data_IF_068840805361
#
_entry.id   IF_068840805361
#
_cell.length_a   1.000
_cell.length_b   1.000
_cell.length_c   1.000
_cell.angle_alpha   90.00
_cell.angle_beta   90.00
_cell.angle_gamma   90.00
#
_symmetry.space_group_name_H-M   'P 1'
#
loop_
_entity.id
_entity.type
_entity.pdbx_description
1 polymer ?
#
# COMPACT_ATOMS: atom_id res chain seq x y z
N UNK A 1 -33.86 45.02 6.88
CA UNK A 1 -33.97 44.17 5.56
C UNK A 1 -32.37 43.56 5.87
N UNK A 2 -32.19 42.23 5.76
CA UNK A 2 -30.49 41.52 5.72
C UNK A 2 -30.63 40.95 7.14
N UNK A 3 -31.16 39.62 7.52
CA UNK A 3 -30.81 38.48 8.10
C UNK A 3 -30.77 37.53 8.05
N UNK A 4 -30.51 36.65 7.08
CA UNK A 4 -30.63 35.66 6.22
C UNK A 4 -29.68 34.52 5.95
N UNK A 5 -28.53 35.35 6.04
CA UNK A 5 -27.38 34.22 5.63
C UNK A 5 -26.49 33.28 6.50
N UNK A 6 -26.58 33.54 7.79
CA UNK A 6 -25.65 32.80 8.70
C UNK A 6 -26.31 31.18 9.01
N UNK A 7 -27.52 31.07 8.46
CA UNK A 7 -28.02 29.60 8.72
C UNK A 7 -27.06 28.31 7.53
N UNK A 8 -27.03 28.36 6.64
CA UNK A 8 -26.55 27.65 5.83
C UNK A 8 -25.01 26.86 5.68
N UNK A 9 -24.01 27.79 6.47
CA UNK A 9 -22.92 27.24 6.59
C UNK A 9 -22.68 26.40 7.43
N UNK A 10 -23.42 26.21 8.71
CA UNK A 10 -23.52 25.15 9.74
C UNK A 10 -23.84 23.95 9.55
N UNK A 11 -24.62 23.61 8.10
CA UNK A 11 -25.44 22.38 7.85
C UNK A 11 -24.39 21.77 7.35
N UNK A 12 -23.27 21.77 6.70
CA UNK A 12 -22.12 21.47 5.72
C UNK A 12 -20.91 21.25 6.52
N UNK A 13 -20.71 21.54 7.97
CA UNK A 13 -19.77 21.51 8.73
C UNK A 13 -20.02 20.00 9.41
N UNK A 14 -21.24 19.38 9.77
CA UNK A 14 -21.73 18.21 10.08
C UNK A 14 -21.84 17.33 9.65
N UNK A 15 -22.45 17.13 8.46
CA UNK A 15 -21.95 16.05 7.29
C UNK A 15 -20.32 15.88 7.09
N UNK A 16 -19.43 16.76 7.20
CA UNK A 16 -17.85 16.19 6.82
C UNK A 16 -17.19 15.30 8.05
N UNK A 17 -17.43 15.57 9.02
CA UNK A 17 -17.66 14.68 10.41
C UNK A 17 -17.76 13.27 11.02
N UNK A 18 -18.85 12.89 9.99
CA UNK A 18 -19.76 11.43 9.89
C UNK A 18 -18.55 10.80 8.87
N UNK A 19 -18.07 11.59 7.60
CA UNK A 19 -17.38 10.86 6.71
C UNK A 19 -16.20 10.34 7.10
N UNK A 20 -15.79 10.98 7.99
CA UNK A 20 -14.01 10.87 8.53
C UNK A 20 -14.57 9.84 9.98
N UNK A 21 -15.77 9.18 10.30
CA UNK A 21 -16.07 8.30 11.05
C UNK A 21 -15.64 6.65 10.00
N UNK A 22 -14.31 6.48 9.92
CA UNK A 22 -13.75 5.71 8.78
C UNK A 22 -14.67 4.71 9.08
N UNK A 23 -15.21 3.94 8.17
CA UNK A 23 -15.86 2.51 8.29
C UNK A 23 -14.58 1.49 9.22
N UNK A 24 -14.96 0.75 10.33
CA UNK A 24 -14.31 0.57 11.15
C UNK A 24 -14.29 -0.95 10.56
N UNK A 25 -15.39 -1.52 9.07
CA UNK A 25 -15.31 -2.38 8.65
C UNK A 25 -13.69 -2.57 7.43
N UNK A 26 -13.12 -1.51 7.32
CA UNK A 26 -12.34 -1.53 6.45
C UNK A 26 -10.98 -0.79 7.07
N UNK A 27 -9.87 -1.93 6.50
CA UNK A 27 -8.23 -1.67 7.00
C UNK A 27 -7.80 -0.50 6.54
N UNK A 28 -7.11 0.52 7.10
CA UNK A 28 -6.19 1.45 6.24
C UNK A 28 -5.07 0.45 5.66
N UNK A 29 -5.70 0.40 4.11
CA UNK A 29 -4.28 -0.78 3.16
C UNK A 29 -4.07 0.27 2.03
N UNK A 30 -3.19 -0.05 1.12
CA UNK A 30 -2.70 0.58 -0.12
C UNK A 30 -1.68 -0.83 -0.71
N UNK A 31 -1.51 -0.70 -2.30
CA UNK A 31 -1.37 -1.84 -3.02
C UNK A 31 -0.31 -1.21 -4.45
N UNK A 32 0.56 -1.36 -4.54
CA UNK A 32 1.15 -0.95 -6.17
C UNK A 32 0.85 -1.69 -7.10
N UNK A 33 0.75 -3.41 -6.81
CA UNK A 33 0.08 -4.27 -7.63
C UNK A 33 0.94 -5.56 -7.57
N UNK A 34 2.28 -4.92 -6.81
CA UNK A 34 3.07 -6.44 -6.37
C UNK A 34 3.54 -6.34 -4.96
N UNK A 35 3.43 -5.11 -4.57
CA UNK A 35 3.52 -5.23 -3.04
C UNK A 35 2.10 -4.54 -2.63
N UNK A 36 1.78 -5.22 -1.42
CA UNK A 36 0.46 -5.09 -0.59
C UNK A 36 0.90 -4.35 0.88
N UNK A 37 0.34 -3.32 1.33
CA UNK A 37 0.68 -3.42 2.72
C UNK A 37 -0.77 -2.86 3.46
N UNK A 38 -1.23 -3.63 4.44
CA UNK A 38 -1.79 -3.44 5.41
C UNK A 38 -1.77 -3.39 6.78
N UNK A 39 -2.70 -2.21 7.42
CA UNK A 39 -2.00 -2.23 8.84
C UNK A 39 -3.47 -2.86 9.41
N UNK A 40 -3.18 -3.51 10.79
CA UNK A 40 -3.99 -4.55 11.23
C UNK A 40 -4.04 -4.06 12.81
N UNK A 41 -4.76 -4.49 13.67
CA UNK A 41 -5.11 -4.31 15.33
C UNK A 41 -4.26 -5.39 15.68
N UNK A 42 -3.64 -5.23 16.97
CA UNK A 42 -3.01 -6.49 17.59
C UNK A 42 -3.28 -5.58 19.35
N UNK A 43 -3.66 -6.93 20.08
CA UNK A 43 -3.72 -6.64 21.57
C UNK A 43 -2.61 -6.74 21.67
N UNK A 44 -1.92 -6.10 22.70
CA UNK A 44 -0.75 -5.94 23.12
C UNK A 44 -0.62 -5.66 24.84
N UNK A 45 -0.26 -6.03 26.04
CA UNK A 45 -0.52 -5.91 27.49
C UNK A 45 -0.06 -4.50 27.65
N UNK A 46 0.36 -3.43 27.01
CA UNK A 46 -0.09 -1.75 26.31
C UNK A 46 -0.89 -1.57 26.10
N UNK A 47 -2.31 -2.37 25.91
CA UNK A 47 -3.41 -1.83 24.79
C UNK A 47 -2.99 -2.35 23.18
N UNK A 48 -4.02 -1.55 22.60
CA UNK A 48 -4.01 -1.74 20.93
C UNK A 48 -3.13 -1.59 20.38
N UNK A 49 -2.06 -1.89 19.81
CA UNK A 49 -1.26 -1.93 18.36
C UNK A 49 -1.35 -2.16 17.09
N UNK A 50 -0.99 -1.05 16.11
CA UNK A 50 -1.22 -0.85 14.64
C UNK A 50 0.00 -1.66 13.86
N UNK A 51 -0.04 -2.62 13.54
CA UNK A 51 0.60 -3.24 13.28
C UNK A 51 0.95 -3.18 11.31
N UNK A 52 1.85 -2.90 10.83
CA UNK A 52 2.18 -2.84 8.89
C UNK A 52 2.43 -4.32 9.24
N UNK A 53 2.08 -4.75 8.26
CA UNK A 53 1.97 -6.05 7.70
C UNK A 53 2.19 -5.68 6.23
N UNK A 54 3.43 -6.04 5.68
CA UNK A 54 4.14 -6.06 3.98
C UNK A 54 3.91 -7.65 3.17
N UNK A 55 2.64 -7.70 2.55
CA UNK A 55 3.07 -9.01 1.72
C UNK A 55 3.25 -8.54 0.01
N UNK A 56 4.47 -9.53 -0.75
CA UNK A 56 4.12 -9.10 -2.12
C UNK A 56 3.97 -10.46 -2.69
N UNK A 57 4.08 -10.12 -3.96
CA UNK A 57 4.11 -11.14 -5.09
C UNK A 57 5.21 -12.00 -5.33
N UNK A 58 6.43 -11.65 -5.27
CA UNK A 58 7.61 -12.33 -5.09
C UNK A 58 7.92 -13.04 -3.95
N UNK A 59 7.19 -13.06 -2.51
CA UNK A 59 7.18 -14.22 -1.76
C UNK A 59 6.93 -15.28 -1.73
N UNK A 60 6.11 -16.11 -3.22
CA UNK A 60 5.67 -17.06 -3.66
C UNK A 60 4.80 -17.85 -2.81
N UNK A 61 3.84 -17.68 -2.24
CA UNK A 61 3.09 -17.58 -1.40
C UNK A 61 2.24 -16.80 -0.63
N UNK A 62 1.67 -17.37 0.61
CA UNK A 62 0.49 -16.99 1.39
C UNK A 62 1.58 -16.43 2.76
N UNK A 63 2.41 -15.76 2.42
CA UNK A 63 2.83 -14.73 3.76
C UNK A 63 3.15 -13.61 3.34
N UNK A 64 3.75 -13.27 4.96
CA UNK A 64 3.39 -11.97 5.34
C UNK A 64 5.03 -11.26 5.96
N UNK A 65 5.18 -10.21 5.88
CA UNK A 65 6.19 -9.58 7.21
C UNK A 65 5.39 -8.53 7.64
N UNK A 66 5.73 -8.61 9.18
CA UNK A 66 5.38 -6.92 10.23
C UNK A 66 6.34 -6.38 9.47
N UNK A 67 6.13 -5.35 9.11
CA UNK A 67 7.52 -4.54 8.72
C UNK A 67 7.84 -2.82 9.71
N UNK A 68 6.57 -2.91 11.04
CA UNK A 68 6.49 -1.72 11.78
C UNK A 68 5.04 -1.93 12.71
N UNK A 69 5.57 -1.34 13.77
CA UNK A 69 4.66 -0.96 14.57
C UNK A 69 4.20 0.52 14.69
N UNK A 70 2.84 1.19 14.57
CA UNK A 70 2.55 2.32 14.78
C UNK A 70 1.96 2.79 15.88
N UNK A 71 1.42 3.89 16.40
CA UNK A 71 1.19 4.35 17.68
C UNK A 71 -0.57 4.40 17.87
N UNK A 72 -0.66 4.64 16.65
CA UNK A 72 -2.32 5.04 16.13
C UNK A 72 -2.90 4.29 15.05
N UNK A 73 -3.87 4.35 14.57
CA UNK A 73 -4.55 4.32 13.59
C UNK A 73 -4.06 5.28 12.26
N UNK A 74 -3.71 4.60 11.03
CA UNK A 74 -3.33 6.10 10.19
C UNK A 74 -4.41 6.26 9.69
N UNK A 75 -4.35 7.89 9.01
CA UNK A 75 -5.85 8.29 8.60
C UNK A 75 -5.87 8.06 7.12
N UNK A 76 -4.63 7.75 6.49
CA UNK A 76 -4.47 7.64 5.04
C UNK A 76 -3.30 6.87 4.58
N UNK A 77 -3.05 6.25 3.74
CA UNK A 77 -1.95 5.13 3.71
C UNK A 77 -2.12 4.99 1.98
N UNK A 78 -0.71 5.26 1.26
CA UNK A 78 -0.50 4.98 -0.53
C UNK A 78 0.82 4.47 -0.80
N UNK A 79 0.53 3.24 -1.61
CA UNK A 79 1.41 2.64 -2.43
C UNK A 79 2.45 2.90 -3.44
N UNK A 80 3.69 2.74 -3.59
CA UNK A 80 4.28 2.91 -4.72
C UNK A 80 5.35 2.18 -4.88
N UNK A 81 5.99 1.46 -5.98
CA UNK A 81 7.46 1.13 -6.05
C UNK A 81 7.94 0.07 -5.05
N UNK A 82 7.37 -0.51 -4.49
CA UNK A 82 7.57 -1.33 -3.06
C UNK A 82 7.83 -0.49 -1.74
N UNK A 83 7.34 1.01 -1.95
CA UNK A 83 7.04 2.16 -0.77
C UNK A 83 5.90 2.37 -0.31
N UNK A 84 5.69 2.34 0.70
CA UNK A 84 4.75 3.04 1.76
C UNK A 84 4.39 4.06 2.03
N UNK A 85 3.33 5.03 1.82
CA UNK A 85 3.41 6.44 2.52
C UNK A 85 2.48 6.22 3.62
N UNK A 86 2.61 6.83 4.71
CA UNK A 86 1.62 6.48 5.73
C UNK A 86 1.50 8.09 6.42
N UNK A 87 -0.13 8.73 6.40
CA UNK A 87 -0.57 9.77 7.28
C UNK A 87 -1.21 9.65 8.44
N UNK A 88 -0.47 9.96 9.62
CA UNK A 88 -1.07 9.62 11.12
C UNK A 88 -2.03 10.90 10.71
N UNK A 89 -3.17 10.31 12.23
CA UNK A 89 -3.98 11.43 12.55
C UNK A 89 -3.31 12.50 13.37
N UNK A 90 -4.24 13.83 13.36
CA UNK A 90 -3.24 14.60 14.30
C UNK A 90 -3.38 14.12 15.74
N UNK A 91 -2.13 14.55 16.52
CA UNK A 91 -2.26 13.83 17.27
C UNK A 91 -3.10 14.62 18.86
N UNK A 92 -3.66 15.71 18.89
CA UNK A 92 -4.42 16.31 19.62
C UNK A 92 -5.12 17.50 18.79
N UNK A 93 -6.18 18.05 18.69
CA UNK A 93 -6.93 19.17 18.11
C UNK A 93 -5.87 20.40 17.59
N UNK A 94 -5.72 20.68 16.22
CA UNK A 94 -4.76 21.68 16.15
C UNK A 94 -3.13 21.29 15.60
N UNK A 95 -2.85 20.03 16.40
CA UNK A 95 -1.34 19.66 15.61
C UNK A 95 -1.18 19.29 14.07
N UNK A 96 -0.08 19.06 14.20
CA UNK A 96 -0.07 18.49 12.35
C UNK A 96 -0.43 17.35 12.22
N UNK A 97 -0.60 16.75 11.16
CA UNK A 97 -0.61 15.15 10.76
C UNK A 97 1.67 14.54 10.61
N UNK A 98 1.49 13.82 11.49
CA UNK A 98 2.71 13.03 11.21
C UNK A 98 2.46 12.46 9.78
N UNK A 99 3.81 12.46 8.73
CA UNK A 99 3.89 11.75 7.69
C UNK A 99 5.29 10.89 7.30
N UNK A 100 5.06 9.26 7.36
CA UNK A 100 5.75 8.42 7.34
C UNK A 100 6.01 7.69 5.96
N UNK A 101 7.48 7.76 5.48
CA UNK A 101 7.32 6.52 5.11
C UNK A 101 8.52 4.82 5.03
N UNK A 102 8.46 3.94 4.41
CA UNK A 102 8.97 2.85 4.17
C UNK A 102 9.06 2.29 2.79
N UNK A 103 9.95 1.60 2.24
CA UNK A 103 10.31 0.81 1.27
C UNK A 103 10.92 -0.10 1.69
N UNK A 104 10.15 -1.33 0.71
CA UNK A 104 10.14 -3.06 1.08
C UNK A 104 11.67 -3.57 -0.01
N UNK A 105 12.74 -3.64 0.63
CA UNK A 105 13.68 -4.13 -0.23
C UNK A 105 14.06 -5.79 -0.26
N UNK A 106 14.51 -6.66 -1.23
CA UNK A 106 14.15 -8.24 -1.09
C UNK A 106 16.09 -8.13 -1.03
N UNK A 107 16.31 -9.42 -0.03
CA UNK A 107 17.79 -9.62 0.32
C UNK A 107 18.04 -10.35 -1.06
N UNK A 108 18.73 -10.13 -1.60
CA UNK A 108 19.14 -10.81 -2.79
C UNK A 108 19.97 -12.31 -1.70
N UNK A 109 20.34 -12.35 -0.92
CA UNK A 109 20.85 -13.64 -0.02
C UNK A 109 19.86 -14.15 0.64
N UNK A 110 18.89 -14.67 1.40
CA UNK A 110 17.89 -14.47 1.70
C UNK A 110 16.73 -14.77 1.33
N UNK A 111 16.12 -13.94 -0.03
CA UNK A 111 15.50 -13.74 -1.02
C UNK A 111 13.74 -13.12 0.04
N UNK A 112 13.97 -13.07 1.51
CA UNK A 112 13.56 -12.45 2.11
C UNK A 112 13.44 -10.74 1.90
N UNK A 113 12.05 -10.17 2.28
CA UNK A 113 12.04 -8.59 2.66
C UNK A 113 12.19 -8.04 3.57
N UNK A 114 12.79 -6.83 4.11
CA UNK A 114 13.45 -5.94 4.74
C UNK A 114 13.10 -4.69 4.66
N UNK A 115 12.51 -3.56 5.53
CA UNK A 115 12.46 -2.36 5.73
C UNK A 115 13.41 -1.90 5.02
N UNK A 116 14.11 -0.65 4.50
CA UNK A 116 14.65 0.04 4.42
C UNK A 116 14.34 1.53 4.88
N UNK A 117 14.96 2.02 5.33
CA UNK A 117 15.40 1.87 6.06
C UNK A 117 15.24 0.87 7.11
N UNK A 118 16.49 -0.63 7.67
CA UNK A 118 15.67 -1.26 8.94
C UNK A 118 15.36 -1.06 10.15
N UNK A 119 14.25 -1.49 10.34
CA UNK A 119 13.15 -1.21 11.59
C UNK A 119 12.88 0.13 11.87
N UNK A 120 13.00 1.17 10.85
CA UNK A 120 12.89 1.97 11.00
C UNK A 120 11.90 2.58 9.79
N UNK A 121 11.28 3.82 10.08
CA UNK A 121 10.42 4.81 8.91
C UNK A 121 11.46 5.88 8.73
N UNK A 122 10.82 6.66 7.45
CA UNK A 122 11.61 7.51 7.00
C UNK A 122 10.23 8.92 7.42
N UNK A 123 11.33 9.77 8.38
CA UNK A 123 10.08 10.85 9.05
C UNK A 123 10.00 11.42 8.13
N UNK A 124 8.88 12.46 7.55
CA UNK A 124 8.50 13.49 6.57
C UNK A 124 8.46 14.76 7.12
N UNK A 125 8.42 16.14 6.60
CA UNK A 125 7.88 17.29 6.77
C UNK A 125 5.89 16.81 7.10
N UNK A 126 5.56 17.06 8.40
CA UNK A 126 4.49 16.85 8.83
C UNK A 126 3.14 17.91 7.87
N UNK A 127 1.88 16.80 7.47
CA UNK A 127 1.01 17.84 6.98
C UNK A 127 0.16 18.53 7.79
N UNK A 128 -0.23 20.02 7.33
CA UNK A 128 -1.02 20.36 8.42
C UNK A 128 -2.30 19.59 8.12
N UNK A 129 -2.81 19.72 10.00
CA UNK A 129 -4.16 18.56 10.94
C UNK A 129 -5.56 19.54 10.44
N UNK A 130 -5.55 21.05 10.01
CA UNK A 130 -7.18 21.30 9.48
C UNK A 130 -7.65 20.62 8.88
N UNK A 131 -8.92 20.64 8.80
CA UNK A 131 -9.97 19.91 7.44
C UNK A 131 -10.32 18.50 7.55
N UNK A 132 -10.91 17.92 7.21
CA UNK A 132 -10.47 16.20 7.03
C UNK A 132 -9.88 16.09 5.92
N UNK A 133 -8.38 14.93 6.12
CA UNK A 133 -7.87 14.62 4.75
C UNK A 133 -9.24 13.36 3.78
N UNK A 134 -8.86 14.22 2.52
CA UNK A 134 -9.87 13.64 1.48
C UNK A 134 -9.19 12.65 1.32
N UNK A 135 -8.09 11.85 1.57
CA UNK A 135 -6.99 11.12 1.27
C UNK A 135 -5.69 11.50 0.30
N UNK A 136 -4.75 10.82 0.14
CA UNK A 136 -3.85 10.60 -0.58
C UNK A 136 -3.42 9.61 -1.79
N UNK A 137 -1.89 9.75 -2.42
CA UNK A 137 -1.64 9.09 -3.66
C UNK A 137 -0.74 9.27 -3.65
N UNK A 138 0.03 8.70 -5.00
CA UNK A 138 1.82 8.89 -4.80
C UNK A 138 1.90 9.11 -6.43
N UNK A 139 2.63 10.12 -6.85
CA UNK A 139 2.60 10.48 -7.87
C UNK A 139 4.48 10.98 -8.31
N UNK A 140 4.78 10.40 -9.14
CA UNK A 140 6.14 10.21 -9.49
C UNK A 140 7.43 10.20 -8.39
N UNK A 141 6.64 9.62 -6.95
CA UNK A 141 7.71 9.04 -6.10
C UNK A 141 7.44 10.40 -4.74
N UNK A 142 6.27 10.99 -5.29
CA UNK A 142 6.17 12.36 -4.44
C UNK A 142 4.61 12.01 -3.35
N UNK A 143 4.67 12.18 -1.93
CA UNK A 143 3.10 12.13 -1.80
C UNK A 143 1.95 13.34 -2.17
N UNK A 144 0.93 13.04 -2.63
CA UNK A 144 -0.52 14.15 -2.64
C UNK A 144 -0.68 13.73 -1.58
N UNK A 145 -1.38 14.90 -1.26
CA UNK A 145 -2.44 14.92 -0.13
C UNK A 145 -3.67 15.70 -0.31
N UNK A 146 -4.78 15.95 -0.11
CA UNK A 146 -5.76 16.65 0.04
C UNK A 146 -6.83 16.68 1.40
N UNK A 147 -7.05 17.94 1.85
CA UNK A 147 -7.50 17.97 2.66
C UNK A 147 -9.01 18.71 2.68
N UNK A 148 -9.87 18.79 3.07
CA UNK A 148 -11.14 19.56 2.86
C UNK A 148 -11.01 21.14 2.96
N UNK A 149 -11.27 21.73 2.29
CA UNK A 149 -11.08 23.10 2.08
C UNK A 149 -9.54 23.58 2.13
N UNK A 150 -8.57 22.87 1.62
CA UNK A 150 -7.44 23.31 1.15
C UNK A 150 -7.38 23.06 -0.33
N UNK A 151 -6.21 23.52 -0.77
CA UNK A 151 -5.79 23.20 -2.52
C UNK A 151 -4.84 21.71 -1.90
N UNK A 152 -5.26 20.98 -2.99
CA UNK A 152 -4.21 19.72 -3.22
C UNK A 152 -2.91 20.50 -2.52
N UNK A 153 -1.72 19.37 -1.91
CA UNK A 153 -0.81 19.39 -1.74
C UNK A 153 0.20 18.32 -2.05
N UNK A 154 1.52 18.66 -2.55
CA UNK A 154 2.79 17.82 -3.33
C UNK A 154 3.68 18.04 -1.84
N UNK A 155 4.14 16.64 -1.28
CA UNK A 155 5.25 16.71 -0.68
C UNK A 155 6.41 16.91 -1.34
N UNK A 156 7.69 17.81 -0.67
CA UNK A 156 8.94 17.81 -1.56
C UNK A 156 10.08 17.98 -0.14
N UNK A 157 11.22 18.11 -0.84
CA UNK A 157 12.01 17.95 0.25
C UNK A 157 12.75 19.00 1.15
N UNK A 158 11.71 19.96 0.89
CA UNK A 158 11.77 20.88 1.99
C UNK A 158 9.75 21.32 2.74
N UNK A 159 9.52 20.14 2.25
CA UNK A 159 8.12 20.51 2.74
C UNK A 159 6.82 20.27 1.87
N UNK A 160 5.51 20.63 2.12
CA UNK A 160 4.46 20.65 1.74
C UNK A 160 4.70 21.74 0.41
N UNK A 161 3.99 21.83 -0.64
CA UNK A 161 3.77 23.02 -1.30
C UNK A 161 2.47 22.64 -2.53
N UNK A 162 1.98 23.61 -2.80
CA UNK A 162 0.48 23.76 -3.29
C UNK A 162 1.05 22.85 -4.59
N UNK A 163 -0.21 21.96 -5.53
CA UNK A 163 -0.24 21.74 -5.86
C UNK A 163 -1.39 22.08 -7.22
N UNK A 164 -0.75 22.49 -8.55
CA UNK A 164 -1.79 23.71 -9.18
C UNK A 164 -2.08 22.77 -10.10
N UNK A 165 -3.11 21.77 -9.91
CA UNK A 165 -3.77 20.74 -11.02
C UNK A 165 -5.49 21.18 -10.20
N UNK A 166 -6.40 21.33 -11.43
CA UNK A 166 -7.03 22.00 -10.97
C UNK A 166 -8.30 20.68 -10.63
N UNK A 167 -8.97 20.65 -9.74
CA UNK A 167 -9.32 19.47 -8.95
C UNK A 167 -10.85 19.71 -9.77
N UNK A 168 -11.93 18.90 -10.19
CA UNK A 168 -12.85 18.72 -10.66
C UNK A 168 -14.10 19.11 -9.78
N UNK A 169 -14.49 20.06 -9.81
CA UNK A 169 -15.77 20.46 -9.14
C UNK A 169 -16.51 19.34 -8.93
N UNK A 170 -16.98 18.69 -7.05
CA UNK A 170 -17.67 18.09 -6.64
C UNK A 170 -16.69 16.91 -6.70
N UNK A 171 -15.25 16.79 -6.66
CA UNK A 171 -14.33 15.64 -6.38
C UNK A 171 -14.89 16.04 -5.12
N UNK A 172 -14.74 14.63 -4.38
CA UNK A 172 -14.61 14.42 -2.48
C UNK A 172 -13.64 13.27 -2.33
N UNK A 173 -13.10 12.81 -2.83
CA UNK A 173 -11.81 11.98 -2.91
C UNK A 173 -10.53 11.51 -3.72
N UNK A 174 -9.53 11.65 -2.98
CA UNK A 174 -8.50 11.44 -3.77
C UNK A 174 -7.54 10.23 -2.97
N UNK A 175 -7.36 8.91 -4.40
CA UNK A 175 -6.54 7.61 -4.36
C UNK A 175 -5.85 7.68 -5.85
N UNK A 176 -5.51 6.21 -5.55
CA UNK A 176 -4.82 6.15 -6.90
C UNK A 176 -5.32 4.68 -7.99
N UNK A 177 -5.84 5.20 -9.24
CA UNK A 177 -6.49 4.09 -9.95
C UNK A 177 -6.03 3.95 -11.09
N UNK A 178 -5.46 2.72 -11.48
CA UNK A 178 -4.03 1.97 -12.12
C UNK A 178 -3.14 3.03 -12.10
N UNK A 179 -2.71 2.59 -11.00
CA UNK A 179 -1.10 2.95 -10.85
C UNK A 179 -1.11 4.84 -10.99
N UNK A 180 -1.92 5.84 -11.01
CA UNK A 180 -2.04 6.99 -11.15
C UNK A 180 -2.66 7.58 -10.33
N UNK A 181 -2.79 8.80 -9.61
CA UNK A 181 -3.64 9.65 -8.78
C UNK A 181 -4.54 9.90 -9.87
N UNK A 182 -5.98 9.88 -8.65
CA UNK A 182 -7.25 10.06 -9.02
C UNK A 182 -8.17 10.78 -8.52
N UNK A 183 -8.85 11.70 -8.75
CA UNK A 183 -9.63 12.29 -7.80
C UNK A 183 -11.42 12.28 -7.92
N UNK A 184 -12.24 11.58 -7.25
CA UNK A 184 -13.53 10.75 -7.37
C UNK A 184 -14.67 11.55 -7.00
N UNK A 185 -15.77 12.08 -7.42
CA UNK A 185 -17.01 12.67 -6.54
C UNK A 185 -18.10 11.63 -6.29
N UNK A 186 -18.67 11.29 -5.37
CA UNK A 186 -19.79 10.65 -5.26
C UNK A 186 -20.81 10.73 -6.21
N UNK A 187 -21.15 11.07 -7.28
CA UNK A 187 -21.68 10.79 -8.46
C UNK A 187 -20.69 11.38 -9.91
N UNK A 188 -19.86 11.85 -9.24
CA UNK A 188 -19.21 12.64 -11.01
C UNK A 188 -18.49 10.96 -11.61
N UNK A 189 -17.49 11.72 -12.85
CA UNK A 189 -16.59 11.03 -13.29
C UNK A 189 -15.42 10.58 -12.48
N UNK A 190 -14.62 9.83 -12.56
CA UNK A 190 -12.96 9.56 -12.14
C UNK A 190 -12.32 10.22 -12.85
N UNK A 191 -11.38 11.24 -12.37
CA UNK A 191 -10.18 11.89 -12.99
C UNK A 191 -8.91 11.54 -12.74
N UNK A 192 -8.48 11.51 -13.61
CA UNK A 192 -7.03 10.86 -13.36
C UNK A 192 -5.95 12.50 -14.06
N UNK A 193 -4.98 12.05 -12.80
CA UNK A 193 -3.74 12.90 -13.08
C UNK A 193 -3.03 12.44 -14.49
N UNK A 194 -2.74 13.09 -15.36
CA UNK A 194 -2.41 13.10 -16.56
C UNK A 194 -0.80 13.59 -16.40
N UNK A 195 -0.05 13.27 -17.90
CA UNK A 195 1.45 13.42 -17.49
C UNK A 195 1.82 14.63 -17.45
N UNK A 196 0.63 15.95 -18.09
CA UNK A 196 0.98 16.89 -17.69
C UNK A 196 0.66 17.62 -16.88
N UNK A 197 0.22 16.98 -15.48
CA UNK A 197 -0.03 17.29 -14.58
C UNK A 197 -1.79 17.82 -14.22
N UNK A 198 -1.58 17.77 -14.89
CA UNK A 198 -3.84 18.05 -15.10
C UNK A 198 -4.74 17.07 -14.95
N UNK A 199 -6.09 17.18 -13.87
CA UNK A 199 -6.80 15.87 -13.94
C UNK A 199 -7.80 16.35 -15.12
N UNK A 200 -7.57 15.04 -15.69
CA UNK A 200 -9.06 15.20 -16.98
C UNK A 200 -9.96 13.80 -16.69
N UNK A 201 -10.93 14.00 -16.89
CA UNK A 201 -11.55 13.29 -16.36
C UNK A 201 -11.94 11.65 -17.50
N UNK A 202 -12.06 10.67 -16.71
CA UNK A 202 -12.22 9.11 -17.68
C UNK A 202 -13.26 9.10 -18.08
N UNK A 203 -13.68 8.19 -19.15
CA UNK A 203 -14.91 8.23 -20.12
C UNK A 203 -15.86 7.42 -19.32
N UNK A 204 -15.17 6.89 -18.34
CA UNK A 204 -16.12 5.54 -17.53
C UNK A 204 -17.31 6.49 -16.75
N UNK A 205 -17.98 5.66 -17.18
CA UNK A 205 -19.52 5.80 -16.22
C UNK A 205 -19.60 5.11 -15.25
N UNK A 206 -19.78 5.56 -13.68
CA UNK A 206 -19.82 4.94 -12.94
C UNK A 206 -21.11 5.55 -12.16
N UNK A 207 -22.40 4.09 -12.07
CA UNK A 207 -23.30 4.48 -11.86
C UNK A 207 -24.07 5.66 -10.36
N UNK A 208 -24.81 6.39 -10.90
CA UNK A 208 -25.37 7.85 -10.06
C UNK A 208 -25.87 7.21 -8.39
N UNK A 209 -24.89 7.93 -7.52
CA UNK A 209 -25.66 7.94 -5.83
C UNK A 209 -24.64 6.58 -5.57
N UNK A 210 -24.09 5.81 -6.43
CA UNK A 210 -23.15 4.70 -5.53
C UNK A 210 -21.86 5.03 -4.66
N UNK A 211 -21.40 4.75 -3.66
CA UNK A 211 -20.46 4.51 -2.79
C UNK A 211 -19.36 4.01 -3.73
N UNK A 212 -18.01 4.53 -4.68
CA UNK A 212 -17.22 3.98 -5.13
C UNK A 212 -15.92 4.61 -4.50
N UNK A 213 -15.40 2.95 -4.63
CA UNK A 213 -13.93 2.95 -4.14
C UNK A 213 -12.86 2.28 -5.01
N UNK A 214 -11.65 3.11 -5.29
CA UNK A 214 -10.91 2.33 -6.16
C UNK A 214 -9.98 1.44 -5.54
N UNK A 215 -9.90 0.20 -6.46
CA UNK A 215 -9.37 -0.86 -5.52
C UNK A 215 -7.83 -0.74 -5.98
N UNK A 216 -6.86 -0.36 -5.11
CA UNK A 216 -5.67 -0.01 -5.38
C UNK A 216 -4.42 -1.01 -5.93
N UNK A 217 -3.44 -0.40 -6.81
CA UNK A 217 -2.71 -2.38 -7.03
C UNK A 217 -3.01 -2.83 -8.57
N UNK A 218 -4.59 -2.53 -9.22
CA UNK A 218 -4.92 -2.90 -10.02
C UNK A 218 -4.06 -2.09 -11.49
N UNK A 219 -3.43 -3.31 -12.34
CA UNK A 219 -3.26 -2.02 -13.51
C UNK A 219 -4.28 -1.57 -14.47
N UNK A 220 -5.51 -1.99 -14.49
CA UNK A 220 -6.69 -1.12 -15.04
C UNK A 220 -7.55 -0.91 -13.44
N UNK A 221 -8.62 0.20 -14.36
CA UNK A 221 -9.34 0.69 -13.43
C UNK A 221 -10.38 -0.11 -12.86
N UNK A 222 -10.06 -0.48 -11.67
CA UNK A 222 -11.00 -1.76 -10.92
C UNK A 222 -11.62 -1.03 -9.65
N UNK A 223 -12.68 -0.91 -9.89
CA UNK A 223 -13.19 -0.14 -8.42
C UNK A 223 -14.07 -1.37 -7.95
N UNK A 224 -14.74 -0.79 -6.36
CA UNK A 224 -15.58 -1.33 -6.01
C UNK A 224 -16.78 -0.54 -5.60
N UNK A 225 -17.85 -1.43 -5.69
CA UNK A 225 -18.90 -0.49 -5.72
C UNK A 225 -20.11 -0.95 -4.45
N UNK A 226 -20.34 -0.42 -3.38
CA UNK A 226 -21.23 -1.02 -2.72
C UNK A 226 -22.78 -1.48 -3.26
N UNK A 227 -23.04 -2.44 -2.87
CA UNK A 227 -24.52 -2.55 -3.18
C UNK A 227 -25.65 -2.50 -2.48
N UNK A 228 -25.22 -1.90 -1.52
CA UNK A 228 -26.10 -1.52 -0.99
C UNK A 228 -26.92 -2.98 0.15
N UNK A 229 -26.68 -4.12 -0.30
CA UNK A 229 -26.91 -5.31 0.73
C UNK A 229 -26.27 -6.11 1.65
N UNK A 230 -24.88 -5.06 1.58
CA UNK A 230 -23.77 -5.36 2.48
C UNK A 230 -22.65 -6.02 1.82
N UNK A 231 -22.88 -6.43 0.16
CA UNK A 231 -21.62 -6.80 -0.30
C UNK A 231 -20.82 -5.38 -1.22
N UNK A 232 -19.75 -6.13 -2.03
CA UNK A 232 -19.38 -5.11 -2.68
C UNK A 232 -19.26 -5.99 -4.36
N UNK A 233 -19.94 -5.03 -5.17
CA UNK A 233 -19.31 -5.50 -6.44
C UNK A 233 -18.11 -5.14 -7.31
N UNK A 234 -17.83 -5.63 -7.41
CA UNK A 234 -15.99 -5.47 -8.23
C UNK A 234 -16.28 -5.43 -9.73
N UNK A 235 -15.96 -4.03 -10.40
CA UNK A 235 -15.88 -3.91 -11.71
C UNK A 235 -14.86 -3.40 -11.95
N UNK A 236 -14.64 -3.73 -13.38
CA UNK A 236 -13.50 -3.13 -14.67
C UNK A 236 -13.96 -2.03 -15.55
N UNK A 237 -13.82 -0.55 -15.22
CA UNK A 237 -13.82 0.41 -15.68
C UNK A 237 -13.37 0.44 -16.89
N UNK A 238 -14.00 0.27 -18.27
CA UNK A 238 -13.75 1.10 -19.55
C UNK A 238 -14.76 1.90 -20.07
N UNK A 239 -14.42 2.59 -21.61
CA UNK A 239 -15.37 3.14 -22.28
C UNK A 239 -16.86 2.37 -22.24
N UNK A 240 -17.88 2.65 -22.55
CA UNK A 240 -19.08 2.05 -22.79
C UNK A 240 -19.30 1.66 -21.65
N UNK A 241 -19.18 0.60 -21.12
CA UNK A 241 -19.49 0.20 -20.11
C UNK A 241 -19.07 -0.47 -19.22
N UNK A 242 -18.99 -0.60 -17.84
CA UNK A 242 -18.18 -1.34 -17.09
C UNK A 242 -18.42 -3.07 -16.81
N UNK A 243 -17.34 -3.55 -16.84
CA UNK A 243 -17.61 -5.22 -16.78
C UNK A 243 -17.18 -5.68 -15.34
N UNK A 244 -18.84 -6.08 -14.61
CA UNK A 244 -18.44 -7.00 -13.74
C UNK A 244 -17.34 -7.83 -13.56
N UNK A 245 -16.63 -7.77 -12.36
CA UNK A 245 -15.95 -9.08 -12.15
C UNK A 245 -16.19 -9.59 -11.55
N UNK A 246 -16.47 -9.28 -10.37
CA UNK A 246 -16.94 -10.53 -9.21
C UNK A 246 -17.93 -9.35 -8.22
N UNK A 247 -18.79 -10.43 -7.07
CA UNK A 247 -19.22 -10.11 -6.03
C UNK A 247 -18.45 -10.73 -4.44
N UNK A 248 -18.10 -9.87 -3.69
CA UNK A 248 -17.79 -9.85 -2.29
C UNK A 248 -18.48 -9.79 -1.23
N UNK A 249 -18.58 -10.95 -0.76
CA UNK A 249 -19.65 -11.24 0.47
C UNK A 249 -18.42 -10.65 1.28
N UNK A 250 -18.94 -9.48 2.16
CA UNK A 250 -17.71 -8.94 3.54
C UNK A 250 -17.60 -9.95 4.17
N UNK A 251 -15.93 -10.45 4.74
CA UNK A 251 -15.94 -11.42 5.85
C UNK A 251 -16.38 -11.44 7.36
N UNK A 252 -16.95 -10.90 7.71
CA UNK A 252 -17.36 -10.37 8.75
C UNK A 252 -16.79 -9.79 10.10
N UNK A 253 -15.93 -9.66 9.55
CA UNK A 253 -14.32 -8.79 10.54
C UNK A 253 -13.94 -7.77 9.51
N UNK A 254 -12.61 -7.01 10.07
CA UNK A 254 -12.09 -5.62 9.02
C UNK A 254 -11.60 -6.17 8.39
N UNK A 255 -11.58 -5.45 7.26
CA UNK A 255 -10.83 -6.03 5.45
C UNK A 255 -10.30 -4.96 4.99
N UNK A 256 -9.83 -4.93 3.63
CA UNK A 256 -9.37 -4.89 2.47
C UNK A 256 -8.85 -5.26 1.23
N UNK A 257 -9.85 -4.43 0.02
CA UNK A 257 -9.23 -5.55 -0.97
C UNK A 257 -8.66 -3.94 -1.89
N UNK A 258 -7.56 -5.52 -2.55
CA UNK A 258 -6.47 -4.65 -3.04
C UNK A 258 -5.81 -5.34 -4.55
N UNK A 259 -5.38 -4.56 -5.33
CA UNK A 259 -5.13 -5.17 -6.73
C UNK A 259 -3.81 -5.66 -6.38
N UNK A 260 -3.61 -6.88 -6.81
CA UNK A 260 -2.24 -8.13 -6.89
C UNK A 260 -1.93 -8.58 -7.79
N UNK A 261 -1.18 -8.92 -8.98
CA UNK A 261 -0.43 -9.48 -9.51
C UNK A 261 -1.60 -9.75 -10.91
N UNK A 262 -2.27 -8.80 -11.32
CA UNK A 262 -3.41 -8.71 -11.23
C UNK A 262 -4.65 -9.06 -11.67
N UNK A 263 -4.80 -9.91 -10.11
CA UNK A 263 -5.94 -10.31 -9.45
C UNK A 263 -6.28 -9.28 -8.78
N UNK A 264 -7.89 -9.12 -7.99
CA UNK A 264 -8.56 -8.84 -6.68
C UNK A 264 -7.94 -9.85 -5.57
N UNK A 265 -7.56 -8.82 -4.82
CA UNK A 265 -7.04 -9.85 -3.43
C UNK A 265 -8.23 -9.17 -2.02
N UNK A 266 -8.70 -10.16 -1.40
CA UNK A 266 -9.41 -9.58 -0.12
C UNK A 266 -8.55 -10.24 0.92
N UNK A 267 -8.30 -8.95 1.90
CA UNK A 267 -7.29 -9.34 2.89
C UNK A 267 -8.30 -9.21 4.03
N UNK A 268 -7.94 -9.95 5.05
CA UNK A 268 -9.04 -10.12 6.20
C UNK A 268 -8.29 -10.65 7.75
N UNK A 269 -8.62 -9.48 9.05
CA UNK A 269 -7.94 -9.67 9.95
C UNK A 269 -8.24 -11.18 10.67
N UNK A 270 -7.66 -12.36 10.87
CA UNK A 270 -7.96 -13.48 11.69
C UNK A 270 -8.20 -13.41 13.57
N UNK A 271 -8.60 -11.96 13.61
CA UNK A 271 -7.68 -11.76 15.09
C UNK A 271 -6.18 -11.65 15.46
N UNK A 272 -5.83 -11.36 16.58
CA UNK A 272 -4.77 -11.59 17.59
C UNK A 272 -3.31 -10.48 16.50
N UNK A 273 -3.81 -9.44 15.14
CA UNK A 273 -2.78 -8.94 14.29
C UNK A 273 -2.36 -9.92 13.12
N UNK A 274 -3.08 -11.11 13.34
CA UNK A 274 -3.10 -12.36 11.97
C UNK A 274 -4.06 -11.06 10.66
N UNK A 275 -3.37 -11.97 9.56
CA UNK A 275 -3.95 -11.40 8.07
C UNK A 275 -4.56 -13.26 7.49
N UNK A 276 -5.74 -12.95 7.31
CA UNK A 276 -5.59 -13.83 5.70
C UNK A 276 -5.87 -13.52 4.27
N UNK A 277 -5.87 -14.24 3.20
CA UNK A 277 -5.98 -13.77 1.86
C UNK A 277 -7.10 -14.00 1.12
N UNK A 278 -8.03 -14.02 0.57
CA UNK A 278 -8.85 -14.48 -0.39
C UNK A 278 -8.41 -14.26 -1.56
N UNK A 279 -8.11 -15.29 -3.12
CA UNK A 279 -7.84 -14.39 -4.24
C UNK A 279 -9.17 -14.53 -5.14
N UNK A 280 -10.10 -13.49 -5.75
CA UNK A 280 -10.71 -13.44 -6.46
C UNK A 280 -10.01 -14.30 -8.20
N UNK A 281 -10.61 -15.04 -8.51
CA UNK A 281 -10.06 -15.56 -10.21
C UNK A 281 -10.17 -14.60 -11.48
N UNK A 282 -8.87 -13.53 -12.36
CA UNK A 282 -10.06 -12.72 -12.79
C UNK A 282 -10.31 -12.95 -14.25
N UNK A 283 -10.75 -14.21 -14.39
CA UNK A 283 -11.53 -14.80 -15.42
C UNK A 283 -12.87 -15.51 -14.74
N UNK A 284 -12.78 -16.25 -14.22
CA UNK A 284 -13.90 -16.47 -13.52
C UNK A 284 -14.93 -15.29 -12.77
N UNK A 285 -14.30 -14.86 -12.27
CA UNK A 285 -14.57 -13.78 -10.45
C UNK A 285 -14.85 -14.75 -9.28
N UNK A 286 -14.73 -15.93 -9.44
CA UNK A 286 -15.26 -16.77 -8.28
C UNK A 286 -14.14 -16.77 -7.19
N UNK A 287 -14.39 -16.59 -5.93
CA UNK A 287 -13.51 -16.41 -5.04
C UNK A 287 -12.41 -17.41 -4.53
N UNK A 288 -11.33 -17.73 -4.43
CA UNK A 288 -10.67 -18.73 -4.00
C UNK A 288 -11.10 -19.07 -2.44
N UNK A 289 -10.60 -20.58 -1.90
CA UNK A 289 -10.56 -20.56 -0.50
C UNK A 289 -9.97 -19.28 0.18
N UNK A 290 -10.19 -18.69 1.58
CA UNK A 290 -8.91 -18.08 2.66
C UNK A 290 -7.99 -18.86 2.93
N UNK A 291 -6.89 -18.32 2.69
CA UNK A 291 -5.51 -18.90 3.31
C UNK A 291 -5.31 -17.72 4.40
N UNK A 292 -4.69 -18.60 5.67
CA UNK A 292 -4.02 -17.74 6.63
C UNK A 292 -2.59 -17.30 6.07
N UNK A 293 -1.96 -16.01 5.71
CA UNK A 293 -1.05 -15.35 5.78
C UNK A 293 0.18 -15.68 7.03
N UNK A 294 0.89 -16.89 6.99
CA UNK A 294 2.15 -16.84 7.14
C UNK A 294 3.10 -15.98 7.33
N UNK A 295 3.85 -16.27 8.79
CA UNK A 295 5.29 -15.25 8.61
C UNK A 295 6.51 -15.44 7.10
N UNK A 296 6.71 -14.30 6.54
CA UNK A 296 7.86 -14.85 5.62
C UNK A 296 8.79 -15.62 5.97
N UNK A 297 8.81 -16.74 4.84
CA UNK A 297 10.37 -17.58 4.98
C UNK A 297 11.27 -16.67 4.98
N UNK A 298 12.49 -16.79 5.78
CA UNK A 298 13.85 -16.40 5.62
C UNK A 298 14.70 -17.65 5.17
N UNK A 299 15.03 -17.65 3.70
CA UNK A 299 15.76 -19.15 3.82
C UNK A 299 17.26 -18.57 3.22
N UNK A 300 18.22 -19.01 4.09
CA UNK A 300 19.72 -18.69 4.67
C UNK A 300 20.33 -20.26 3.75
N UNK A 301 20.05 -21.28 3.68
CA UNK A 301 20.19 -22.24 3.59
C UNK A 301 21.15 -22.33 2.27
N UNK A 302 21.09 -21.52 1.01
CA UNK A 302 21.52 -21.91 -0.12
C UNK A 302 22.84 -20.62 0.29
N UNK A 303 22.93 -19.63 1.03
CA UNK A 303 24.30 -18.96 1.57
C UNK A 303 25.18 -19.41 2.16
N UNK A 304 24.79 -20.53 3.01
CA UNK A 304 25.35 -21.08 4.34
C UNK A 304 26.28 -21.99 3.12
N UNK A 305 25.43 -22.97 2.17
CA UNK A 305 26.22 -23.71 1.27
C UNK A 305 27.16 -22.77 0.20
N UNK A 306 27.08 -21.80 -0.55
CA UNK A 306 27.47 -20.76 -1.09
C UNK A 306 29.46 -20.86 -0.64
N UNK A 307 29.21 -19.96 0.73
CA UNK A 307 30.22 -19.72 1.54
C UNK A 307 30.99 -20.76 1.69
N UNK A 308 30.31 -22.34 2.44
CA UNK A 308 31.25 -23.46 2.42
C UNK A 308 31.96 -24.44 1.10
N UNK A 309 31.29 -23.85 -0.05
CA UNK A 309 31.53 -24.27 -0.97
C UNK A 309 32.70 -23.55 -1.17
N UNK A 310 32.72 -22.22 -0.87
CA UNK A 310 33.98 -21.24 -1.51
C UNK A 310 35.09 -21.54 -0.56
N UNK A 311 34.68 -21.63 0.72
CA UNK A 311 35.72 -22.51 1.79
C UNK A 311 36.22 -23.69 1.18
N UNK A 312 35.57 -24.77 0.61
CA UNK A 312 36.35 -25.92 0.35
C UNK A 312 37.25 -25.87 -1.04
N UNK A 313 37.06 -24.57 -2.25
CA UNK A 313 37.02 -24.37 -3.14
C UNK A 313 39.17 -23.55 -2.91
N UNK A 314 38.57 -22.84 -1.58
CA UNK A 314 40.03 -22.27 -1.55
C UNK A 314 40.75 -23.17 -0.91
N UNK A 315 40.39 -23.92 0.10
CA UNK A 315 40.95 -25.06 0.94
C UNK A 315 41.64 -25.88 -0.28
N UNK A 316 41.03 -26.41 -1.53
CA UNK A 316 41.50 -27.51 -2.41
C UNK A 316 42.45 -26.44 -2.86
N UNK A 317 42.23 -25.23 -3.51
CA UNK A 317 43.35 -24.42 -4.75
C UNK A 317 44.73 -24.31 -3.35
N UNK A 318 44.52 -23.62 -2.22
CA UNK A 318 45.33 -23.64 -1.37
C UNK A 318 46.34 -24.77 -1.08
N UNK A 319 45.76 -26.60 -1.31
CA UNK A 319 46.19 -27.49 -1.22
C UNK A 319 47.59 -27.55 -2.41
N UNK A 320 47.16 -27.59 -3.06
CA UNK A 320 47.43 -27.57 -4.57
C UNK A 320 48.54 -26.81 -4.78
N UNK A 321 48.53 -25.76 -4.26
CA UNK A 321 49.65 -24.77 -4.78
C UNK A 321 50.85 -24.94 -3.23
N UNK A 322 50.31 -25.49 -2.17
CA UNK A 322 51.37 -26.05 -1.17
C UNK A 322 52.25 -27.16 -2.16
N UNK A 323 51.42 -28.54 -2.79
CA UNK A 323 51.93 -29.64 -3.02
C UNK A 323 52.41 -29.03 -4.63
N UNK A 324 52.61 -27.97 -5.36
CA UNK A 324 53.55 -27.61 -6.40
C UNK A 324 54.90 -27.01 -5.46
N UNK A 325 54.68 -26.60 -4.79
CA UNK A 325 55.45 -26.01 -3.67
C UNK A 325 56.71 -26.81 -3.63
N UNK A 326 56.08 -28.08 -2.87
CA UNK A 326 57.16 -29.11 -2.15
C UNK A 326 57.61 -29.75 -3.12
N UNK A 327 56.73 -29.98 -4.54
CA UNK A 327 57.26 -31.13 -5.79
C UNK A 327 58.18 -30.38 -6.12
N UNK A 328 58.21 -28.89 -6.29
CA UNK A 328 59.52 -28.25 -7.07
C UNK A 328 60.76 -28.61 -6.48
N UNK A 329 60.51 -28.78 -4.83
CA UNK A 329 62.18 -29.05 -4.43
C UNK A 329 62.34 -30.82 -4.01
N UNK A 330 62.06 -32.25 -5.08
CA UNK A 330 62.05 -32.79 -5.19
C UNK A 330 62.59 -33.37 -6.28
N UNK A 331 63.01 -32.20 -7.18
CA UNK A 331 63.75 -32.79 -8.44
C UNK A 331 64.73 -31.99 -8.88
N UNK A 332 65.34 -31.84 -7.93
CA UNK A 332 66.82 -30.81 -8.08
C UNK A 332 68.14 -31.45 -7.07
N UNK A 333 67.64 -32.84 -6.86
CA UNK A 333 68.87 -33.75 -6.42
C UNK A 333 68.85 -35.01 -7.93
N UNK A 334 69.65 -34.69 -8.24
CA UNK A 334 70.66 -35.59 -9.41
C UNK A 334 71.04 -35.81 -10.42
N UNK A 335 72.02 -35.30 -10.57
CA UNK A 335 73.42 -34.74 -10.96
C UNK A 335 74.01 -34.73 -11.59
N UNK A 336 75.54 -35.84 -10.56
CA UNK A 336 76.85 -35.57 -10.46
C UNK A 336 76.93 -37.53 -10.61
#
# INVERSE_FOLDING_TARGET
>A
MIRHAAALVALGAMAGAAAAAADRSLLPAASDGAHAWIVVERTAPSGAEHVVLHHALAMGGSFVREAFVLPRRPEAIAASDASVWIVMPPAERGARRDVFSSTAVRSPATGAFYSDPPGRLSIHPSLPGDGALLGVAVDDGALLAWRAGASMERLGASGWTAFDAAVPAGASMLSTVAGRPAVLGGAGPIALLGADGAFAAASWQVPAGARVRPIEGCRRPVVGIDAGDGGTRVELLRDGAPIALATLEPPGRPFAVLGLGGSVAVFATTGEGGLSIRRVDPITGQSAAAEVLEPQRADASGWVCMAALAFAALGVAAGLAVRRALGLKAARADGR
#
